data_IF_070066811768
#
_entry.id   IF_070066811768
#
_cell.length_a   1.000
_cell.length_b   1.000
_cell.length_c   1.000
_cell.angle_alpha   90.00
_cell.angle_beta   90.00
_cell.angle_gamma   90.00
#
_symmetry.space_group_name_H-M   'P 1'
#
loop_
_entity.id
_entity.type
_entity.pdbx_description
1 polymer ?
#
# COMPACT_ATOMS: atom_id res chain seq x y z
N UNK A 1 19.87 -38.69 -26.59
CA UNK A 1 20.94 -37.79 -26.70
C UNK A 1 20.47 -36.96 -27.75
N UNK A 2 20.37 -35.54 -27.39
CA UNK A 2 20.26 -34.87 -25.62
C UNK A 2 19.10 -34.22 -25.68
N UNK A 3 18.38 -33.93 -24.57
CA UNK A 3 17.65 -33.37 -24.11
C UNK A 3 18.10 -31.57 -24.61
N UNK A 4 18.40 -30.16 -24.73
CA UNK A 4 18.38 -29.38 -24.41
C UNK A 4 17.38 -28.60 -23.17
N UNK A 5 18.34 -28.29 -22.09
CA UNK A 5 18.15 -27.59 -20.95
C UNK A 5 17.93 -26.12 -21.06
N UNK A 6 16.75 -25.93 -21.74
CA UNK A 6 16.51 -24.23 -20.96
C UNK A 6 16.91 -23.69 -19.86
N UNK A 7 17.70 -23.39 -19.35
CA UNK A 7 17.97 -22.41 -18.17
C UNK A 7 17.15 -21.74 -17.89
N UNK A 8 16.27 -22.02 -16.72
CA UNK A 8 14.89 -21.01 -16.25
C UNK A 8 16.13 -20.21 -14.94
N UNK A 9 16.02 -18.90 -15.49
CA UNK A 9 16.89 -17.89 -15.10
C UNK A 9 15.33 -17.70 -13.78
N UNK A 10 15.43 -17.62 -12.75
CA UNK A 10 14.60 -17.63 -11.71
C UNK A 10 14.76 -16.08 -10.96
N UNK A 11 13.86 -15.07 -11.80
CA UNK A 11 13.38 -13.94 -10.93
C UNK A 11 13.09 -14.18 -9.49
N UNK A 12 13.19 -13.51 -8.96
CA UNK A 12 12.85 -13.37 -7.51
C UNK A 12 12.35 -11.92 -6.82
N UNK A 13 10.69 -12.72 -7.10
CA UNK A 13 9.69 -11.51 -6.19
C UNK A 13 8.25 -12.57 -5.56
N UNK A 14 9.00 -12.65 -4.91
CA UNK A 14 7.67 -13.19 -4.12
C UNK A 14 8.00 -13.53 -2.33
N UNK A 15 7.16 -13.02 -1.55
CA UNK A 15 7.31 -12.71 -0.23
C UNK A 15 5.77 -13.50 0.47
N UNK A 16 5.88 -14.12 1.09
CA UNK A 16 6.72 -15.74 1.80
C UNK A 16 5.92 -17.21 1.88
N UNK A 17 6.48 -17.73 2.90
CA UNK A 17 7.70 -18.12 3.34
C UNK A 17 8.09 -19.79 3.49
N UNK A 18 9.29 -20.51 3.97
CA UNK A 18 10.16 -19.79 4.05
C UNK A 18 11.51 -21.02 4.05
N UNK A 19 12.39 -20.79 4.19
CA UNK A 19 13.40 -21.68 4.88
C UNK A 19 14.83 -21.00 4.14
N UNK A 20 16.03 -21.31 5.11
CA UNK A 20 17.45 -20.47 5.48
C UNK A 20 18.11 -20.91 4.31
N UNK A 21 18.87 -20.04 3.54
CA UNK A 21 20.19 -20.06 3.01
C UNK A 21 20.85 -18.24 2.99
N UNK A 22 21.65 -18.35 3.97
CA UNK A 22 22.41 -17.24 3.69
C UNK A 22 23.63 -17.07 2.71
N UNK A 23 23.27 -16.42 1.89
CA UNK A 23 24.34 -16.03 1.12
C UNK A 23 25.24 -15.11 1.43
N UNK A 24 26.91 -15.60 1.20
CA UNK A 24 27.75 -15.14 1.45
C UNK A 24 28.02 -13.73 1.03
N UNK A 25 28.39 -12.94 1.52
CA UNK A 25 29.05 -11.56 0.59
C UNK A 25 30.51 -12.23 0.18
N UNK A 26 30.89 -12.93 -0.57
CA UNK A 26 32.00 -13.53 -1.34
C UNK A 26 32.37 -12.55 -2.56
N UNK A 27 33.54 -12.25 -1.91
CA UNK A 27 34.32 -10.96 -2.52
C UNK A 27 35.00 -11.11 -3.83
N UNK A 28 35.61 -10.18 -4.55
CA UNK A 28 35.88 -10.42 -6.09
C UNK A 28 36.18 -11.03 -7.29
N UNK A 29 35.76 -10.53 -8.18
CA UNK A 29 36.33 -10.43 -9.59
C UNK A 29 36.08 -11.54 -10.44
N UNK A 30 34.44 -11.26 -11.32
CA UNK A 30 35.09 -10.73 -12.66
C UNK A 30 35.30 -9.43 -13.37
N UNK A 31 36.15 -9.23 -14.04
CA UNK A 31 35.61 -7.47 -14.53
C UNK A 31 34.51 -7.30 -15.65
N UNK A 32 33.78 -6.17 -15.71
CA UNK A 32 32.96 -6.02 -16.49
C UNK A 32 31.44 -5.58 -16.74
N UNK A 33 30.69 -5.66 -15.64
CA UNK A 33 29.33 -5.58 -15.31
C UNK A 33 29.18 -4.78 -14.07
N UNK A 34 29.35 -2.74 -13.82
CA UNK A 34 28.76 -2.84 -12.81
C UNK A 34 27.29 -2.59 -12.66
N UNK A 35 26.64 -3.74 -11.94
CA UNK A 35 25.07 -3.74 -11.60
C UNK A 35 24.98 -2.30 -10.49
N UNK A 36 23.91 -1.55 -10.84
CA UNK A 36 23.95 -0.55 -9.96
C UNK A 36 22.32 -0.86 -9.40
N UNK A 37 22.35 -0.74 -8.06
CA UNK A 37 21.37 -1.36 -7.22
C UNK A 37 20.63 -0.32 -6.88
N UNK A 38 19.20 0.00 -8.28
CA UNK A 38 18.50 1.52 -7.91
C UNK A 38 17.59 1.37 -6.95
N UNK A 39 17.43 2.55 -6.07
CA UNK A 39 16.47 2.44 -5.30
C UNK A 39 15.14 3.45 -6.24
N UNK A 40 14.07 3.68 -5.94
CA UNK A 40 12.90 4.60 -6.77
C UNK A 40 12.86 6.00 -6.43
N UNK A 41 13.96 6.95 -6.93
CA UNK A 41 13.96 8.43 -6.76
C UNK A 41 12.97 8.76 -7.24
N UNK A 42 12.02 9.31 -5.86
CA UNK A 42 11.12 10.10 -6.16
C UNK A 42 11.82 11.57 -5.62
N UNK A 43 11.32 12.52 -7.11
CA UNK A 43 11.60 13.79 -6.85
C UNK A 43 11.02 14.77 -5.81
N UNK A 44 9.13 13.91 -5.78
CA UNK A 44 8.53 14.46 -5.00
C UNK A 44 7.86 13.43 -4.55
N UNK A 45 6.65 13.80 -3.87
CA UNK A 45 5.73 12.87 -2.63
C UNK A 45 5.57 12.08 -4.06
N UNK A 46 5.58 11.10 -3.96
CA UNK A 46 4.92 9.56 -4.92
C UNK A 46 3.25 10.13 -5.17
N UNK A 47 2.62 9.14 -6.19
CA UNK A 47 1.51 8.89 -6.42
C UNK A 47 1.00 7.91 -4.90
N UNK A 48 -0.16 7.67 -4.49
CA UNK A 48 -0.65 6.85 -3.59
C UNK A 48 -0.78 5.55 -4.13
N UNK A 49 0.40 4.85 -3.09
CA UNK A 49 1.17 3.60 -3.35
C UNK A 49 -0.16 2.41 -3.58
N UNK A 50 -0.86 2.44 -2.10
CA UNK A 50 -1.76 1.74 -1.61
C UNK A 50 -2.84 2.59 -0.73
N UNK A 51 -3.91 1.85 -0.30
CA UNK A 51 -5.45 2.77 -0.13
C UNK A 51 -6.10 1.43 0.69
N UNK A 52 -6.32 1.77 1.71
CA UNK A 52 -7.29 1.30 2.60
C UNK A 52 -8.43 2.20 2.97
N UNK A 53 -9.92 2.04 2.83
CA UNK A 53 -11.23 2.79 3.27
C UNK A 53 -12.29 1.71 3.17
N UNK A 54 -12.29 0.75 3.81
CA UNK A 54 -13.26 -0.29 4.23
C UNK A 54 -12.98 -1.28 5.40
N UNK A 55 -13.19 -0.12 6.40
CA UNK A 55 -12.76 -0.55 8.12
C UNK A 55 -14.18 -0.50 9.06
N UNK A 56 -13.88 -1.60 9.71
CA UNK A 56 -14.83 -1.82 11.00
C UNK A 56 -14.63 -1.28 12.13
N UNK A 57 -14.52 0.13 12.69
CA UNK A 57 -14.05 0.91 14.01
C UNK A 57 -15.28 -0.15 15.14
N UNK A 58 -14.83 -0.62 16.30
CA UNK A 58 -15.15 -0.51 17.43
C UNK A 58 -14.37 -0.05 18.64
N UNK A 59 -15.62 0.13 19.68
CA UNK A 59 -15.43 0.63 20.83
C UNK A 59 -16.46 -0.78 21.73
N UNK A 60 -15.51 -0.55 23.13
CA UNK A 60 -16.61 -1.05 24.09
C UNK A 60 -16.86 -0.11 25.17
N UNK A 61 -18.32 -0.22 25.52
CA UNK A 61 -18.91 0.40 25.90
C UNK A 61 -19.12 0.78 27.36
N UNK A 62 -19.32 1.55 28.01
CA UNK A 62 -19.41 1.89 29.39
C UNK A 62 -20.37 0.35 30.07
N UNK A 63 -20.83 -0.06 29.49
CA UNK A 63 -22.18 -1.52 29.82
C UNK A 63 -21.30 -2.72 29.45
N UNK A 64 -19.78 -2.12 28.96
CA UNK A 64 -18.96 -3.82 28.65
C UNK A 64 -19.16 -4.01 27.33
N UNK A 65 -20.42 -3.93 26.84
CA UNK A 65 -20.98 -4.55 25.06
C UNK A 65 -19.95 -4.01 24.22
N UNK A 66 -19.83 -4.32 22.80
CA UNK A 66 -19.19 -3.65 21.75
C UNK A 66 -19.63 -3.42 20.95
N UNK A 67 -19.70 -2.29 20.99
CA UNK A 67 -20.32 -1.24 19.27
C UNK A 67 -19.43 -1.06 18.40
N UNK A 68 -19.92 -1.26 17.11
CA UNK A 68 -19.15 -1.23 15.89
C UNK A 68 -19.81 0.24 15.21
N UNK A 69 -18.71 0.62 14.09
CA UNK A 69 -19.24 1.39 12.72
C UNK A 69 -18.58 1.22 11.97
N UNK A 70 -19.27 1.69 10.48
CA UNK A 70 -18.14 1.70 9.02
C UNK A 70 -17.27 2.60 9.36
N UNK A 71 -16.07 2.79 9.11
CA UNK A 71 -15.15 3.63 9.11
C UNK A 71 -15.03 4.72 10.32
N UNK A 72 -15.33 4.34 11.11
CA UNK A 72 -15.54 4.69 12.36
C UNK A 72 -15.44 4.24 13.78
N UNK A 73 -14.77 4.38 15.14
CA UNK A 73 -14.98 4.31 16.27
C UNK A 73 -15.69 4.68 17.01
N UNK A 74 -17.06 4.29 17.28
CA UNK A 74 -17.70 4.83 18.49
C UNK A 74 -16.86 5.56 19.62
N UNK A 75 -18.05 6.62 20.38
CA UNK A 75 -17.82 6.75 21.45
C UNK A 75 -17.95 5.97 22.47
N UNK A 76 -17.54 6.01 23.75
CA UNK A 76 -17.47 4.42 24.82
C UNK A 76 -18.69 4.60 25.35
N UNK A 77 -19.00 5.96 25.89
CA UNK A 77 -20.33 6.75 26.06
C UNK A 77 -21.54 6.24 25.24
N UNK A 78 -22.54 5.30 25.47
CA UNK A 78 -23.23 4.84 24.73
C UNK A 78 -24.46 6.06 24.27
N UNK A 79 -24.85 6.83 25.42
CA UNK A 79 -25.40 8.42 25.51
C UNK A 79 -25.13 9.07 24.46
N UNK A 80 -23.96 9.28 24.13
CA UNK A 80 -23.28 10.18 22.86
C UNK A 80 -23.65 9.92 21.83
N UNK A 81 -23.31 8.56 21.85
CA UNK A 81 -23.28 7.80 20.35
C UNK A 81 -25.18 8.30 19.68
N UNK A 82 -26.08 8.36 20.85
CA UNK A 82 -27.48 8.38 20.38
C UNK A 82 -27.57 10.18 20.22
N UNK A 83 -26.49 10.97 20.43
CA UNK A 83 -27.22 12.51 20.07
C UNK A 83 -27.19 12.72 18.75
N UNK A 84 -28.10 13.68 18.15
CA UNK A 84 -28.48 14.11 16.53
C UNK A 84 -27.40 14.86 16.01
N UNK A 85 -26.57 15.57 17.32
CA UNK A 85 -25.04 16.61 16.77
C UNK A 85 -24.44 16.13 15.61
N UNK A 86 -24.16 17.04 14.84
CA UNK A 86 -22.84 16.49 13.41
C UNK A 86 -22.02 16.33 14.11
N UNK A 87 -21.08 17.11 14.78
CA UNK A 87 -20.57 16.42 16.11
C UNK A 87 -20.03 15.05 16.30
N UNK A 88 -21.23 14.87 16.91
CA UNK A 88 -21.44 13.22 16.84
C UNK A 88 -21.15 12.12 15.79
N UNK A 89 -21.20 12.65 14.83
CA UNK A 89 -21.23 11.36 13.80
C UNK A 89 -19.78 11.23 13.21
N UNK A 90 -18.54 11.94 14.19
CA UNK A 90 -17.43 11.98 13.59
C UNK A 90 -16.70 10.88 14.72
N UNK A 91 -17.44 10.04 15.80
CA UNK A 91 -17.18 9.08 16.67
C UNK A 91 -15.58 9.44 17.47
N UNK A 92 -14.83 8.82 18.54
CA UNK A 92 -14.10 8.71 19.03
C UNK A 92 -12.89 9.07 18.02
N UNK A 93 -13.17 8.25 16.99
CA UNK A 93 -12.13 8.42 15.51
C UNK A 93 -12.41 7.90 14.66
N UNK A 94 -12.24 8.67 13.68
CA UNK A 94 -12.91 7.91 11.98
C UNK A 94 -11.13 7.74 11.12
N UNK A 95 -11.90 7.45 9.81
CA UNK A 95 -11.11 7.32 8.65
C UNK A 95 -11.85 6.99 7.82
N UNK A 96 -11.38 7.87 6.58
CA UNK A 96 -12.17 8.24 5.20
C UNK A 96 -11.00 7.14 4.61
N UNK A 97 -9.89 7.28 4.58
CA UNK A 97 -9.07 6.20 4.23
C UNK A 97 -7.43 6.36 4.74
N UNK A 98 -7.06 5.20 5.21
CA UNK A 98 -5.65 5.01 5.12
C UNK A 98 -4.92 4.98 3.57
N UNK A 99 -3.80 5.82 3.55
CA UNK A 99 -3.08 5.81 1.77
C UNK A 99 -1.60 5.56 2.67
N UNK A 100 -1.08 5.41 1.64
CA UNK A 100 0.86 4.68 1.87
C UNK A 100 1.19 5.49 0.91
N UNK A 101 2.07 7.29 0.95
CA UNK A 101 2.68 7.54 -0.19
C UNK A 101 3.73 7.26 0.22
N UNK A 102 5.13 7.74 -0.74
CA UNK A 102 6.69 7.30 -0.64
C UNK A 102 7.63 9.03 -1.08
N UNK A 103 8.56 8.66 -0.61
CA UNK A 103 9.46 10.12 -0.86
C UNK A 103 10.82 9.84 -0.48
N UNK A 104 11.62 10.55 -1.00
CA UNK A 104 13.50 10.20 -0.69
C UNK A 104 13.43 11.61 0.18
N UNK A 105 14.15 10.96 1.63
CA UNK A 105 15.11 12.16 2.22
C UNK A 105 16.35 11.85 2.60
N UNK A 106 17.34 12.48 2.28
CA UNK A 106 18.57 12.29 1.19
C UNK A 106 18.45 11.06 0.34
N UNK A 107 19.24 9.80 0.62
CA UNK A 107 19.46 8.65 0.27
C UNK A 107 18.43 7.89 0.51
N UNK A 108 17.66 8.02 1.08
CA UNK A 108 16.94 6.55 1.75
C UNK A 108 15.21 7.26 1.44
N UNK A 109 14.82 6.19 1.25
CA UNK A 109 13.07 5.69 0.87
C UNK A 109 12.29 5.99 2.11
N UNK A 110 11.61 6.84 2.06
CA UNK A 110 10.41 6.77 3.52
C UNK A 110 9.06 6.65 3.07
N UNK A 111 8.27 5.94 4.09
CA UNK A 111 6.51 5.86 3.95
C UNK A 111 6.54 7.34 4.40
N UNK A 112 5.07 7.79 3.89
CA UNK A 112 4.51 8.47 4.24
C UNK A 112 2.98 8.57 4.55
N UNK A 113 2.42 7.76 5.47
CA UNK A 113 1.23 7.09 6.37
C UNK A 113 0.24 8.28 6.54
N UNK A 114 -0.68 8.26 5.60
CA UNK A 114 -1.67 9.65 5.50
C UNK A 114 -2.88 8.95 5.90
N UNK A 115 -3.54 9.33 6.76
CA UNK A 115 -4.91 8.78 7.63
C UNK A 115 -5.83 9.89 7.15
N UNK A 116 -6.53 10.54 6.04
CA UNK A 116 -7.70 11.35 5.80
C UNK A 116 -8.93 10.70 7.06
N UNK A 117 -9.81 11.73 7.46
CA UNK A 117 -10.73 11.60 7.93
C UNK A 117 -12.05 13.06 8.07
N UNK A 118 -13.09 12.74 8.61
CA UNK A 118 -14.18 14.17 8.84
C UNK A 118 -13.44 14.71 10.29
N UNK A 119 -13.70 15.76 10.05
CA UNK A 119 -13.01 16.45 11.19
C UNK A 119 -14.44 18.02 11.07
N UNK A 120 -14.17 19.02 12.13
CA UNK A 120 -15.20 20.32 11.44
C UNK A 120 -14.99 21.07 13.24
N UNK A 121 -15.38 22.50 13.05
CA UNK A 121 -15.56 22.99 14.38
C UNK A 121 -17.04 23.83 14.32
N UNK A 122 -17.09 24.49 15.29
CA UNK A 122 -17.96 25.60 15.40
C UNK A 122 -17.63 26.76 15.17
N UNK A 123 -18.53 27.71 14.64
CA UNK A 123 -18.63 28.84 14.46
C UNK A 123 -18.50 29.63 15.91
N UNK A 124 -19.46 29.30 16.74
CA UNK A 124 -19.38 29.40 18.24
C UNK A 124 -19.21 28.86 19.11
N UNK A 125 -17.81 28.15 19.04
CA UNK A 125 -17.58 26.84 19.71
C UNK A 125 -18.31 27.03 21.65
N UNK A 126 -18.33 27.77 21.78
CA UNK A 126 -18.93 28.13 23.17
C UNK A 126 -20.78 28.02 23.87
N UNK A 127 -21.57 27.97 22.19
CA UNK A 127 -22.82 28.03 22.02
C UNK A 127 -23.19 26.42 21.73
N UNK A 128 -21.97 26.29 20.81
CA UNK A 128 -22.71 24.68 19.92
C UNK A 128 -23.06 25.32 19.04
N UNK A 129 -23.20 26.77 18.53
CA UNK A 129 -24.25 27.13 17.28
C UNK A 129 -23.13 26.97 15.99
N UNK A 130 -23.42 27.02 14.68
CA UNK A 130 -22.49 27.27 13.22
C UNK A 130 -21.51 26.00 13.10
N UNK A 131 -22.26 24.40 13.05
CA UNK A 131 -20.99 23.72 13.00
C UNK A 131 -20.86 23.39 11.58
N UNK A 132 -19.20 23.46 11.18
CA UNK A 132 -19.08 23.79 9.84
C UNK A 132 -18.03 22.27 10.00
N UNK A 133 -19.01 21.44 9.05
CA UNK A 133 -17.87 20.05 8.97
C UNK A 133 -16.62 19.94 7.43
N UNK A 134 -15.64 19.47 7.79
CA UNK A 134 -14.69 19.34 6.50
C UNK A 134 -13.58 18.11 6.74
N UNK A 135 -12.77 17.83 5.55
CA UNK A 135 -12.11 17.00 5.79
C UNK A 135 -10.59 17.26 6.23
N UNK A 136 -10.04 16.67 7.38
CA UNK A 136 -8.80 16.61 7.53
C UNK A 136 -7.83 15.34 7.51
N UNK A 137 -6.56 15.51 7.19
CA UNK A 137 -5.70 14.77 7.78
C UNK A 137 -4.57 14.87 8.48
N UNK A 138 -4.26 13.55 8.62
CA UNK A 138 -2.57 13.26 9.66
C UNK A 138 -1.57 12.64 8.28
N UNK A 139 -0.75 13.16 8.85
CA UNK A 139 0.54 12.36 8.23
C UNK A 139 1.83 11.97 8.98
N UNK A 140 2.14 10.99 8.82
CA UNK A 140 3.50 9.99 9.26
C UNK A 140 4.31 9.16 8.55
N UNK A 141 5.38 10.35 8.64
CA UNK A 141 6.82 9.76 8.06
C UNK A 141 7.86 9.21 8.56
N UNK A 142 8.43 7.96 8.14
CA UNK A 142 8.91 7.19 8.58
C UNK A 142 9.77 5.74 7.74
N UNK A 143 10.64 4.87 7.92
CA UNK A 143 11.90 4.17 6.62
C UNK A 143 11.29 3.33 6.68
N UNK A 144 11.29 3.46 5.10
CA UNK A 144 10.47 2.32 4.08
C UNK A 144 10.27 0.75 4.72
N UNK A 145 11.31 0.08 5.18
CA UNK A 145 11.71 -1.26 5.85
C UNK A 145 10.85 -1.07 7.40
N UNK A 146 9.99 -0.29 7.81
CA UNK A 146 8.88 -0.56 8.95
C UNK A 146 7.83 -0.92 8.30
N UNK A 147 7.71 -1.53 7.23
CA UNK A 147 6.55 -2.50 6.74
C UNK A 147 6.44 -3.43 7.20
N UNK A 148 7.81 -4.25 7.06
CA UNK A 148 8.24 -5.57 7.22
C UNK A 148 8.33 -5.83 8.58
N UNK A 149 8.08 -4.69 9.31
CA UNK A 149 7.69 -5.06 11.17
C UNK A 149 5.95 -5.07 11.07
N UNK A 150 5.09 -4.24 10.43
CA UNK A 150 3.86 -4.31 10.20
C UNK A 150 3.12 -5.80 9.86
N UNK A 151 3.65 -6.29 8.57
CA UNK A 151 3.47 -7.46 8.29
C UNK A 151 4.66 -8.50 8.20
N UNK A 152 5.18 -8.94 9.09
CA UNK A 152 6.19 -9.98 8.94
C UNK A 152 5.93 -11.50 7.95
N UNK A 153 6.67 -11.94 6.95
CA UNK A 153 6.60 -12.83 6.31
C UNK A 153 5.50 -13.82 6.69
N UNK A 154 5.66 -14.35 7.94
CA UNK A 154 4.97 -15.10 8.98
C UNK A 154 4.19 -14.43 9.93
N UNK A 155 3.11 -14.80 9.35
CA UNK A 155 1.96 -13.63 10.14
C UNK A 155 1.77 -14.27 11.28
N UNK A 156 1.94 -13.87 12.43
CA UNK A 156 1.64 -14.83 13.74
C UNK A 156 0.11 -14.55 13.71
N UNK A 157 -0.90 -15.14 13.69
CA UNK A 157 -2.16 -15.15 13.90
C UNK A 157 -2.30 -15.64 15.16
N UNK A 158 -3.24 -14.90 15.68
CA UNK A 158 -4.39 -14.78 17.26
C UNK A 158 -3.09 -14.75 17.70
N UNK A 159 -2.14 -13.38 17.30
CA UNK A 159 -1.26 -13.44 18.68
C UNK A 159 -1.24 -11.64 18.09
N UNK A 160 -1.52 -10.68 18.92
CA UNK A 160 -0.99 -9.37 18.79
C UNK A 160 0.00 -8.74 18.71
N UNK A 161 0.52 -7.68 17.87
CA UNK A 161 2.20 -6.98 18.27
C UNK A 161 2.00 -5.87 17.94
N UNK A 162 2.80 -4.83 18.29
CA UNK A 162 2.91 -3.51 18.00
C UNK A 162 4.28 -2.97 17.83
N UNK A 163 4.37 -2.05 16.71
CA UNK A 163 5.20 -1.72 15.71
C UNK A 163 5.77 0.06 16.49
N UNK A 164 6.51 0.33 17.53
CA UNK A 164 7.32 1.96 16.54
C UNK A 164 7.98 1.64 15.30
N UNK A 165 7.04 2.87 14.53
CA UNK A 165 7.68 3.19 13.43
C UNK A 165 8.80 4.10 13.35
N UNK A 166 9.32 4.96 14.69
CA UNK A 166 10.56 5.71 14.56
C UNK A 166 10.22 7.03 13.95
N UNK A 167 8.88 7.60 14.01
CA UNK A 167 8.75 8.84 12.74
C UNK A 167 10.11 9.43 12.42
N UNK A 168 10.27 10.01 11.36
CA UNK A 168 10.88 11.33 10.78
C UNK A 168 10.33 12.80 11.22
N UNK A 169 9.06 12.91 10.81
CA UNK A 169 8.53 13.92 10.89
C UNK A 169 6.80 13.40 10.90
N UNK A 170 6.09 14.46 11.10
CA UNK A 170 4.59 14.46 11.58
C UNK A 170 3.90 15.73 10.92
N UNK A 171 2.64 15.66 10.69
CA UNK A 171 1.82 16.72 10.62
C UNK A 171 0.27 16.58 10.77
N UNK A 172 -0.23 17.62 10.56
CA UNK A 172 -1.98 18.05 10.47
C UNK A 172 -2.65 18.62 9.40
N UNK A 173 -2.61 18.10 8.23
CA UNK A 173 -2.95 19.72 7.51
C UNK A 173 -4.85 19.33 7.20
N UNK A 174 -5.35 20.67 8.56
CA UNK A 174 -6.99 21.02 8.11
C UNK A 174 -7.69 21.25 7.33
N UNK A 175 -8.97 21.22 6.61
CA UNK A 175 -9.17 21.30 5.48
C UNK A 175 -8.34 21.05 4.61
N UNK A 176 -7.83 19.94 4.13
CA UNK A 176 -6.82 19.71 2.95
C UNK A 176 -7.97 20.28 1.75
N UNK A 177 -9.47 19.93 1.68
CA UNK A 177 -9.87 20.14 0.49
C UNK A 177 -9.62 21.94 -0.11
N UNK A 178 -9.15 22.71 0.77
CA UNK A 178 -8.73 23.97 0.80
C UNK A 178 -7.48 24.27 0.58
N UNK A 179 -6.00 23.51 0.82
CA UNK A 179 -5.32 23.13 0.93
C UNK A 179 -4.33 21.94 0.23
N UNK A 180 -3.16 22.62 -0.67
CA UNK A 180 -2.25 21.51 -0.87
C UNK A 180 -1.78 20.52 -0.11
N UNK A 181 -2.02 19.21 0.13
CA UNK A 181 -1.58 18.43 0.64
C UNK A 181 -0.22 18.37 0.92
N UNK A 182 0.32 18.27 -0.57
CA UNK A 182 1.76 17.49 -0.32
C UNK A 182 2.36 18.72 -0.18
N UNK A 183 2.72 19.94 -0.49
CA UNK A 183 3.04 21.05 -0.02
C UNK A 183 3.35 21.01 1.48
N UNK A 184 2.36 20.79 1.94
CA UNK A 184 2.53 20.85 3.53
C UNK A 184 3.37 19.38 4.11
N UNK A 185 2.84 18.37 3.31
CA UNK A 185 4.11 17.45 3.58
C UNK A 185 5.22 17.86 3.65
N UNK A 186 5.33 18.28 2.13
CA UNK A 186 6.96 18.42 1.89
C UNK A 186 7.59 19.33 2.69
N UNK A 187 6.95 20.57 3.01
CA UNK A 187 7.56 21.40 3.96
C UNK A 187 7.69 20.94 5.56
N UNK A 188 6.99 19.86 6.14
CA UNK A 188 7.23 19.74 7.20
C UNK A 188 8.49 18.99 7.11
N UNK A 189 8.76 17.87 6.40
CA UNK A 189 9.94 16.87 6.08
C UNK A 189 11.52 18.01 5.48
N UNK A 190 10.85 19.21 5.06
CA UNK A 190 12.31 20.62 5.00
C UNK A 190 12.76 20.82 6.18
N UNK A 191 11.39 21.02 7.07
CA UNK A 191 11.83 21.90 8.12
C UNK A 191 12.80 21.19 9.22
N UNK A 192 12.51 19.91 9.19
CA UNK A 192 13.03 18.61 10.03
C UNK A 192 14.62 18.75 9.14
N UNK A 193 14.89 18.40 8.03
CA UNK A 193 15.91 18.44 7.17
C UNK A 193 17.20 19.84 7.78
N UNK A 194 16.32 21.09 7.57
CA UNK A 194 16.69 22.28 7.80
C UNK A 194 17.29 22.48 9.18
N UNK A 195 16.66 20.88 10.28
CA UNK A 195 16.69 21.42 11.82
C UNK A 195 15.98 22.42 12.50
N UNK A 196 14.81 23.05 11.39
CA UNK A 196 14.16 24.15 12.26
C UNK A 196 13.20 23.62 12.89
N UNK A 197 13.11 22.67 12.95
CA UNK A 197 11.60 21.56 13.64
C UNK A 197 12.26 20.11 14.29
N UNK A 198 11.97 19.82 15.62
CA UNK A 198 12.73 18.32 16.09
C UNK A 198 11.06 18.21 16.43
N UNK A 199 10.95 16.28 15.59
CA UNK A 199 9.79 15.91 16.01
C UNK A 199 10.05 14.79 17.05
N UNK A 200 9.29 15.98 18.07
CA UNK A 200 9.22 14.91 19.61
C UNK A 200 7.78 14.20 19.88
N UNK A 201 7.48 13.37 18.74
CA UNK A 201 6.38 12.74 18.70
C UNK A 201 6.82 11.51 17.87
N UNK A 202 6.07 10.13 18.04
CA UNK A 202 6.44 8.86 17.51
C UNK A 202 4.78 8.34 17.13
N UNK A 203 4.68 7.09 16.18
CA UNK A 203 3.57 6.54 16.23
C UNK A 203 3.61 4.99 16.57
N UNK A 204 2.80 4.55 17.60
CA UNK A 204 3.15 2.65 17.69
C UNK A 204 1.97 2.40 16.86
N UNK A 205 2.12 1.68 15.74
CA UNK A 205 0.76 0.98 15.13
C UNK A 205 0.86 -0.78 15.76
N UNK A 206 -0.18 -0.89 16.47
CA UNK A 206 -0.60 -2.15 17.07
C UNK A 206 -1.14 -2.72 15.92
N UNK A 207 -1.15 -3.84 15.44
CA UNK A 207 -1.55 -4.96 15.01
C UNK A 207 -1.86 -6.61 15.49
N UNK A 208 -3.35 -6.93 15.26
CA UNK A 208 -3.34 -8.46 15.85
C UNK A 208 -4.61 -9.13 14.44
N UNK A 209 -3.80 -9.84 14.17
CA UNK A 209 -4.24 -10.98 12.85
C UNK A 209 -4.76 -11.84 13.60
N UNK A 210 -6.16 -12.34 12.75
CA UNK A 210 -6.87 -12.96 13.96
C UNK A 210 -6.71 -14.67 12.81
N UNK A 211 -7.49 -15.51 13.07
CA UNK A 211 -7.96 -16.29 11.73
C UNK A 211 -8.65 -17.54 12.76
N UNK A 212 -10.27 -17.39 12.54
CA UNK A 212 -10.99 -18.09 12.79
C UNK A 212 -11.91 -18.80 11.59
N UNK A 213 -11.29 -20.49 11.43
CA UNK A 213 -11.66 -21.02 10.24
C UNK A 213 -11.38 -20.43 8.93
N UNK A 214 -11.97 -20.46 8.30
CA UNK A 214 -11.72 -19.71 6.81
C UNK A 214 -11.81 -18.40 6.95
N UNK A 215 -12.31 -17.50 8.18
CA UNK A 215 -12.33 -16.01 7.98
C UNK A 215 -10.82 -15.66 8.64
N UNK A 216 -10.21 -14.35 7.82
CA UNK A 216 -9.16 -13.80 7.97
C UNK A 216 -9.17 -12.69 7.98
N UNK A 217 -8.93 -12.03 9.38
CA UNK A 217 -9.30 -10.73 9.79
C UNK A 217 -7.85 -9.80 10.09
N UNK A 218 -7.53 -8.94 10.33
CA UNK A 218 -6.74 -8.11 11.13
C UNK A 218 -7.47 -6.70 12.15
N UNK A 219 -7.14 -7.13 13.32
CA UNK A 219 -7.71 -5.32 14.32
C UNK A 219 -6.37 -4.80 14.03
N UNK A 220 -6.36 -3.20 14.15
CA UNK A 220 -5.29 -2.43 14.26
C UNK A 220 -5.48 -1.27 15.04
N UNK A 221 -4.40 0.07 15.38
CA UNK A 221 -4.46 0.52 15.85
C UNK A 221 -3.35 1.76 15.83
N UNK A 222 -3.68 2.58 15.41
CA UNK A 222 -2.91 4.20 15.55
C UNK A 222 -2.47 4.74 16.73
N UNK A 223 -1.48 4.53 17.99
CA UNK A 223 -1.33 4.79 18.84
C UNK A 223 -0.42 5.92 19.19
N UNK A 224 -0.73 7.41 18.72
CA UNK A 224 0.07 8.64 19.30
C UNK A 224 0.89 8.30 20.61
N UNK A 225 2.06 8.70 20.44
CA UNK A 225 3.17 9.13 21.51
C UNK A 225 4.17 9.79 21.94
N UNK A 226 4.36 10.99 22.57
CA UNK A 226 5.60 11.55 22.54
C UNK A 226 6.60 10.05 22.67
N UNK A 227 7.87 11.02 21.77
CA UNK A 227 9.24 10.47 21.33
C UNK A 227 10.13 10.51 22.89
N UNK A 228 9.14 9.60 24.01
CA UNK A 228 9.97 9.39 25.82
C UNK A 228 10.21 7.91 25.20
N UNK A 229 11.20 7.86 25.43
CA UNK A 229 11.76 6.20 25.49
C UNK A 229 10.50 5.06 26.27
N UNK A 230 10.28 5.66 27.46
CA UNK A 230 9.56 5.04 28.44
C UNK A 230 7.76 4.65 27.89
N UNK A 231 7.59 5.78 27.25
CA UNK A 231 5.78 5.65 26.54
C UNK A 231 5.91 4.75 25.74
N UNK A 232 6.80 5.07 24.39
CA UNK A 232 6.66 3.92 23.37
C UNK A 232 7.08 2.45 23.34
N UNK A 233 8.02 2.65 24.39
CA UNK A 233 8.19 0.84 25.18
C UNK A 233 6.67 0.49 25.58
N UNK A 234 6.15 1.12 26.58
CA UNK A 234 4.84 0.63 27.48
C UNK A 234 3.94 -0.21 26.51
N UNK A 235 3.94 0.79 24.87
CA UNK A 235 2.58 0.72 23.94
C UNK A 235 3.37 -0.66 23.10
N UNK A 236 4.88 -0.77 22.84
CA UNK A 236 5.47 -1.52 22.00
C UNK A 236 5.93 -2.72 22.75
N UNK A 237 6.14 -2.97 24.08
CA UNK A 237 6.18 -3.98 25.17
C UNK A 237 4.93 -5.44 24.99
N UNK A 238 5.61 -6.62 24.90
CA UNK A 238 4.76 -7.65 24.53
C UNK A 238 3.79 -7.62 25.26
N UNK A 239 4.06 -7.67 26.84
CA UNK A 239 3.11 -7.78 27.78
C UNK A 239 1.93 -6.87 27.78
N UNK A 240 2.13 -5.58 26.58
CA UNK A 240 0.97 -4.46 26.42
C UNK A 240 0.45 -4.99 25.37
N UNK A 241 1.00 -5.79 24.13
CA UNK A 241 0.37 -5.86 23.10
C UNK A 241 -1.56 -6.13 23.07
N UNK A 242 -1.88 -7.25 23.56
CA UNK A 242 -2.98 -7.26 23.87
C UNK A 242 -3.80 -6.20 24.12
N UNK A 243 -3.44 -5.47 25.44
CA UNK A 243 -4.18 -4.15 26.15
C UNK A 243 -4.27 -3.06 25.37
N UNK A 244 -3.42 -2.92 23.88
CA UNK A 244 -3.61 -1.97 22.97
C UNK A 244 -5.08 -1.98 22.25
N UNK A 245 -5.93 -3.34 22.36
CA UNK A 245 -7.22 -3.53 21.93
C UNK A 245 -8.47 -3.76 22.92
N UNK A 246 -8.28 -3.80 24.22
CA UNK A 246 -9.29 -3.80 25.10
C UNK A 246 -10.21 -2.89 24.71
N UNK A 247 -10.08 -1.67 24.61
CA UNK A 247 -11.17 -0.59 24.59
C UNK A 247 -11.54 -0.20 22.90
N UNK A 248 -10.57 -0.31 22.09
CA UNK A 248 -11.16 0.43 20.87
C UNK A 248 -9.91 -0.11 19.69
N UNK A 249 -10.38 -0.36 18.55
CA UNK A 249 -9.80 -1.03 17.34
C UNK A 249 -10.17 -0.14 15.87
N UNK A 250 -9.52 -0.49 14.86
CA UNK A 250 -10.47 -0.84 13.91
C UNK A 250 -10.13 -2.14 13.10
N UNK A 251 -11.02 -3.00 12.53
CA UNK A 251 -11.03 -4.32 11.90
C UNK A 251 -11.04 -4.35 10.41
N UNK A 252 -10.43 -5.15 10.00
CA UNK A 252 -10.85 -5.31 8.11
C UNK A 252 -10.15 -6.52 7.34
N UNK A 253 -10.47 -7.18 6.56
CA UNK A 253 -10.13 -8.39 5.92
C UNK A 253 -8.83 -8.43 5.64
N UNK A 254 -8.05 -9.43 6.43
CA UNK A 254 -6.42 -9.31 6.49
C UNK A 254 -5.95 -9.31 4.84
N UNK A 255 -6.44 -9.42 3.57
CA UNK A 255 -5.89 -9.49 2.12
C UNK A 255 -5.84 -7.43 2.29
N UNK A 256 -6.91 -7.07 2.51
CA UNK A 256 -6.82 -5.79 2.03
C UNK A 256 -5.58 -5.10 3.00
N UNK A 257 -5.32 -5.49 4.14
CA UNK A 257 -4.40 -4.95 4.89
C UNK A 257 -2.94 -5.69 4.18
N UNK A 258 -3.06 -6.82 4.40
CA UNK A 258 -1.74 -7.34 3.27
C UNK A 258 -1.39 -6.44 1.91
N UNK A 259 -2.53 -6.09 1.46
CA UNK A 259 -2.30 -5.19 0.13
C UNK A 259 -1.86 -3.51 0.61
N UNK A 260 -2.26 -3.35 1.20
CA UNK A 260 -1.91 -2.12 1.69
C UNK A 260 -0.26 -2.03 2.66
N UNK A 261 -0.22 -2.71 3.10
CA UNK A 261 1.32 -2.87 3.45
C UNK A 261 2.57 -3.66 2.47
N UNK A 262 2.31 -4.55 1.56
CA UNK A 262 2.94 -5.16 0.32
C UNK A 262 3.35 -4.07 -1.02
N UNK A 263 1.81 -3.30 -0.52
CA UNK A 263 2.59 -2.67 -2.02
C UNK A 263 3.21 -1.21 -1.82
N UNK A 264 2.87 -0.94 -0.76
CA UNK A 264 3.88 0.39 -0.08
C UNK A 264 5.09 -0.19 -0.05
N UNK A 265 5.63 -1.72 0.20
CA UNK A 265 6.96 -2.09 0.55
C UNK A 265 8.12 -1.39 -0.07
N UNK A 266 9.39 -1.30 0.49
CA UNK A 266 10.56 -0.83 -0.49
C UNK A 266 10.82 -1.85 -1.07
N UNK A 267 10.85 -1.09 -2.79
CA UNK A 267 11.24 -2.28 -3.69
C UNK A 267 12.30 -1.45 -4.73
N UNK A 268 13.41 -2.45 -4.30
CA UNK A 268 14.48 -2.66 -5.24
C UNK A 268 15.03 -3.59 -6.16
N UNK A 269 15.32 -3.08 -7.53
CA UNK A 269 15.41 -3.91 -8.74
C UNK A 269 17.30 -3.33 -8.80
N UNK A 270 17.60 -4.85 -9.49
CA UNK A 270 19.14 -4.31 -10.26
C UNK A 270 18.88 -4.03 -11.62
N UNK A 271 19.59 -2.77 -11.76
CA UNK A 271 19.44 -2.08 -12.96
C UNK A 271 20.89 -1.77 -13.39
N UNK A 272 20.88 -1.33 -15.16
CA UNK A 272 22.26 -0.61 -15.53
C UNK A 272 21.46 0.63 -16.36
N UNK A 273 22.30 1.61 -16.66
CA UNK A 273 22.22 3.06 -17.17
C UNK A 273 21.70 2.20 -18.57
N UNK A 274 20.86 3.08 -19.17
CA UNK A 274 20.89 2.49 -21.05
C UNK A 274 22.06 3.34 -21.58
N UNK A 275 22.82 3.77 -21.29
CA UNK A 275 23.95 4.51 -22.19
C UNK A 275 25.00 3.14 -21.56
N UNK A 276 24.97 2.46 -20.99
CA UNK A 276 25.86 1.26 -20.60
C UNK A 276 25.40 0.44 -21.17
N UNK A 277 26.64 -0.78 -22.29
CA UNK A 277 26.31 -1.87 -23.20
C UNK A 277 25.85 -3.00 -22.07
N UNK A 278 24.76 -3.82 -22.64
CA UNK A 278 23.92 -4.58 -22.34
C UNK A 278 24.34 -5.70 -23.11
N UNK A 279 24.20 -7.28 -22.79
CA UNK A 279 23.81 -8.13 -23.59
C UNK A 279 22.33 -8.17 -23.86
N UNK A 280 21.96 -8.85 -25.08
CA UNK A 280 20.48 -9.12 -25.19
C UNK A 280 19.85 -10.07 -24.70
N UNK A 281 20.10 -10.54 -24.24
CA UNK A 281 19.58 -11.08 -22.94
C UNK A 281 19.13 -10.40 -21.59
N UNK A 282 20.34 -9.60 -21.11
CA UNK A 282 20.25 -8.12 -20.02
C UNK A 282 19.27 -7.27 -20.56
N UNK A 283 19.50 -6.89 -21.96
CA UNK A 283 18.34 -5.82 -22.64
C UNK A 283 16.74 -5.84 -21.96
N UNK A 284 16.79 -6.93 -22.33
CA UNK A 284 15.08 -7.37 -22.35
C UNK A 284 14.64 -6.80 -20.58
N UNK A 285 15.86 -7.29 -19.50
CA UNK A 285 15.49 -7.50 -17.78
C UNK A 285 15.58 -6.03 -17.89
N UNK A 286 16.85 -5.25 -18.23
CA UNK A 286 17.23 -3.96 -17.71
C UNK A 286 16.23 -3.26 -18.22
N UNK A 287 15.39 -3.09 -19.46
CA UNK A 287 14.64 -2.47 -19.34
C UNK A 287 12.87 -2.65 -18.79
N UNK A 288 13.09 -3.96 -18.65
CA UNK A 288 11.27 -4.41 -17.74
C UNK A 288 11.75 -3.87 -16.43
N UNK A 289 13.25 -3.77 -15.67
CA UNK A 289 13.15 -3.54 -14.43
C UNK A 289 12.69 -1.84 -14.68
N UNK A 290 13.66 -0.91 -15.28
CA UNK A 290 13.28 0.37 -15.70
C UNK A 290 11.97 1.04 -15.91
N UNK A 291 11.37 0.22 -16.47
CA UNK A 291 9.80 0.11 -16.80
C UNK A 291 8.59 0.35 -15.63
N UNK A 292 9.35 -0.69 -14.69
CA UNK A 292 8.69 -0.84 -13.21
C UNK A 292 9.13 0.11 -12.48
N UNK A 293 9.99 0.70 -12.34
CA UNK A 293 10.81 1.85 -11.38
C UNK A 293 10.34 2.81 -11.86
N UNK A 294 10.18 3.20 -13.16
CA UNK A 294 9.21 4.45 -13.81
C UNK A 294 7.86 4.59 -13.75
N UNK A 295 7.02 3.47 -13.42
CA UNK A 295 5.81 3.04 -12.87
C UNK A 295 5.50 3.40 -11.43
N UNK A 296 6.59 2.81 -10.79
CA UNK A 296 6.08 3.34 -9.31
C UNK A 296 6.60 4.81 -8.76
N UNK A 297 7.26 5.38 -10.38
CA UNK A 297 7.71 7.09 -9.47
C UNK A 297 6.12 7.93 -10.34
N UNK A 298 5.18 6.94 -10.49
CA UNK A 298 3.93 7.32 -11.35
C UNK A 298 4.46 8.41 -12.98
N UNK A 299 5.42 7.85 -13.34
CA UNK A 299 6.14 8.60 -14.85
C UNK A 299 5.82 7.40 -15.72
N UNK A 300 4.83 7.22 -16.03
CA UNK A 300 3.37 6.29 -16.80
C UNK A 300 4.19 6.49 -18.25
N UNK A 301 4.14 7.31 -18.92
CA UNK A 301 5.18 7.70 -20.64
C UNK A 301 6.09 7.23 -20.38
N UNK A 302 6.98 7.60 -19.49
CA UNK A 302 8.54 6.68 -19.73
C UNK A 302 8.44 5.48 -19.03
N UNK A 303 7.70 4.46 -18.19
CA UNK A 303 7.08 3.20 -18.18
C UNK A 303 7.23 2.55 -19.51
N UNK A 304 6.34 3.19 -19.73
CA UNK A 304 5.65 2.98 -21.48
C UNK A 304 6.57 2.66 -22.19
N UNK A 305 7.25 3.74 -22.40
CA UNK A 305 8.98 3.52 -23.47
C UNK A 305 9.60 2.17 -23.14
N UNK A 306 10.09 2.51 -21.79
CA UNK A 306 10.72 1.15 -21.14
C UNK A 306 9.96 -0.21 -21.46
N UNK A 307 8.84 -0.71 -21.17
CA UNK A 307 8.07 -1.59 -21.71
C UNK A 307 8.14 -1.77 -23.27
N UNK A 308 7.86 -1.15 -23.75
CA UNK A 308 8.13 -1.19 -25.26
C UNK A 308 8.94 -1.51 -25.80
N UNK A 309 10.63 -0.73 -25.80
CA UNK A 309 11.71 -0.96 -25.76
C UNK A 309 11.75 -3.20 -25.04
N UNK A 310 11.72 -2.91 -23.97
CA UNK A 310 11.84 -4.24 -23.46
C UNK A 310 10.94 -5.66 -24.52
N UNK A 311 10.06 -5.19 -24.72
CA UNK A 311 8.99 -5.89 -25.91
C UNK A 311 9.38 -5.83 -27.33
N UNK A 312 10.48 -5.03 -27.38
CA UNK A 312 11.32 -5.01 -28.75
C UNK A 312 12.53 -5.86 -29.06
N UNK A 313 13.25 -6.14 -28.28
CA UNK A 313 14.01 -6.76 -27.35
C UNK A 313 13.55 -8.56 -27.54
N UNK A 314 12.71 -8.38 -26.95
CA UNK A 314 12.15 -10.15 -26.86
C UNK A 314 10.47 -10.53 -27.26
N UNK A 315 9.59 -10.06 -28.34
CA UNK A 315 8.29 -9.68 -28.73
C UNK A 315 8.21 -11.11 -28.69
N UNK A 316 8.20 -12.23 -28.54
CA UNK A 316 7.55 -13.83 -28.20
C UNK A 316 7.74 -13.83 -26.68
N UNK A 317 8.22 -13.00 -25.93
CA UNK A 317 8.10 -13.05 -24.37
C UNK A 317 6.91 -13.72 -23.95
N UNK A 318 6.89 -15.05 -23.08
CA UNK A 318 5.78 -15.49 -22.41
C UNK A 318 5.73 -14.82 -20.89
N UNK A 319 6.11 -14.22 -20.64
CA UNK A 319 6.38 -12.91 -19.61
C UNK A 319 4.99 -12.20 -19.23
N UNK A 320 3.84 -12.78 -18.80
CA UNK A 320 2.37 -11.69 -18.65
C UNK A 320 2.90 -10.38 -17.75
N UNK A 321 4.37 -10.13 -16.89
CA UNK A 321 4.04 -9.41 -16.02
C UNK A 321 4.54 -7.60 -17.06
N UNK A 322 5.12 -7.39 -18.06
CA UNK A 322 5.67 -6.56 -18.87
C UNK A 322 4.00 -6.00 -19.63
N UNK A 323 3.08 -7.19 -20.33
CA UNK A 323 2.27 -6.66 -20.79
C UNK A 323 1.13 -6.15 -19.52
N UNK A 324 1.18 -7.02 -18.00
CA UNK A 324 0.46 -6.27 -16.80
C UNK A 324 1.00 -4.81 -16.53
N UNK A 325 2.22 -5.03 -16.54
CA UNK A 325 2.60 -3.55 -15.94
C UNK A 325 2.49 -2.49 -17.63
N UNK A 326 2.23 -2.42 -18.12
CA UNK A 326 2.08 -1.86 -19.46
C UNK A 326 0.92 -1.27 -19.99
N UNK A 327 -0.24 -2.35 -19.54
CA UNK A 327 -1.97 -2.12 -19.52
C UNK A 327 -1.79 -1.43 -18.07
N UNK A 328 -1.44 -1.63 -16.78
CA UNK A 328 -1.42 -0.84 -15.72
C UNK A 328 -1.00 0.87 -16.16
N UNK A 329 0.05 1.23 -16.86
CA UNK A 329 0.48 2.32 -17.11
C UNK A 329 -0.47 2.97 -17.95
N UNK A 330 -0.92 2.30 -18.87
CA UNK A 330 -1.64 2.70 -20.10
C UNK A 330 -3.29 3.24 -19.61
N UNK A 331 -3.96 1.87 -18.41
CA UNK A 331 -5.02 2.49 -18.02
C UNK A 331 -5.01 3.62 -16.43
N UNK A 332 -3.71 4.11 -16.02
CA UNK A 332 -3.42 4.97 -15.04
C UNK A 332 -3.19 6.26 -15.93
N UNK A 333 -3.12 6.54 -17.51
CA UNK A 333 -3.02 7.71 -18.64
C UNK A 333 -4.83 7.59 -19.20
N UNK A 334 -5.38 6.72 -19.01
CA UNK A 334 -6.72 6.35 -19.27
C UNK A 334 -6.47 6.01 -21.03
N UNK A 335 -6.05 5.57 -21.19
CA UNK A 335 -5.58 4.60 -22.85
C UNK A 335 -6.21 3.23 -22.29
N UNK A 336 -7.65 3.28 -22.45
CA UNK A 336 -8.25 1.86 -21.74
C UNK A 336 -8.61 1.24 -22.65
N UNK A 337 -8.52 1.48 -23.73
CA UNK A 337 -8.21 -0.09 -25.34
C UNK A 337 -7.18 -0.53 -25.08
N UNK A 338 -5.80 0.20 -24.96
CA UNK A 338 -4.61 -0.25 -25.43
C UNK A 338 -4.21 -1.00 -24.12
N UNK A 339 -4.92 -0.21 -22.87
CA UNK A 339 -4.75 -1.71 -21.96
C UNK A 339 -5.43 -2.49 -21.47
N UNK A 340 -6.51 -2.80 -22.71
CA UNK A 340 -7.14 -3.98 -22.29
C UNK A 340 -6.50 -4.99 -23.51
N UNK A 341 -5.84 -4.07 -24.47
CA UNK A 341 -4.89 -5.12 -25.11
C UNK A 341 -3.88 -5.94 -24.87
N UNK A 342 -2.99 -4.75 -23.94
CA UNK A 342 -1.83 -5.27 -22.85
C UNK A 342 -2.90 -6.78 -21.85
N UNK A 343 -3.90 -6.22 -20.98
CA UNK A 343 -4.52 -7.25 -20.37
C UNK A 343 -5.03 -8.55 -21.07
N UNK A 344 -5.24 -8.40 -22.33
CA UNK A 344 -6.20 -9.56 -23.26
C UNK A 344 -4.73 -10.68 -23.16
N UNK A 345 -2.87 -9.60 -23.86
CA UNK A 345 -2.41 -10.41 -23.65
C UNK A 345 -0.92 -10.57 -22.81
N UNK A 346 -1.79 -10.38 -21.34
CA UNK A 346 -1.23 -10.98 -20.17
C UNK A 346 -1.93 -12.38 -19.76
N UNK A 347 -2.91 -12.36 -20.30
CA UNK A 347 -3.77 -13.09 -19.99
C UNK A 347 -4.08 -14.97 -20.78
N UNK A 348 -3.35 -14.55 -21.78
CA UNK A 348 -2.61 -15.83 -22.73
C UNK A 348 -1.44 -16.16 -22.01
N UNK A 349 -0.93 -16.12 -21.02
CA UNK A 349 0.44 -16.23 -20.89
C UNK A 349 0.28 -16.32 -19.33
N UNK A 350 -0.81 -17.50 -18.82
CA UNK A 350 -0.97 -18.61 -17.20
C UNK A 350 0.28 -18.96 -16.91
N UNK A 351 0.94 -18.75 -16.11
CA UNK A 351 2.01 -19.14 -15.21
C UNK A 351 1.50 -20.41 -14.73
N UNK A 352 2.17 -21.06 -14.42
CA UNK A 352 2.83 -22.16 -13.31
C UNK A 352 2.78 -22.27 -11.83
N UNK A 353 3.41 -21.18 -11.84
CA UNK A 353 3.72 -21.06 -10.42
C UNK A 353 2.81 -19.98 -9.55
N UNK A 354 2.59 -20.32 -8.07
CA UNK A 354 1.45 -19.90 -7.39
C UNK A 354 1.63 -18.71 -7.14
N UNK A 355 2.72 -18.19 -6.84
CA UNK A 355 2.55 -16.39 -6.86
C UNK A 355 2.21 -16.02 -8.09
N UNK A 356 2.89 -15.95 -9.21
CA UNK A 356 2.56 -15.54 -10.28
C UNK A 356 1.44 -15.86 -10.60
N UNK A 357 0.73 -16.76 -10.65
CA UNK A 357 -0.56 -17.27 -10.69
C UNK A 357 -1.80 -16.23 -9.99
N UNK A 358 -1.64 -15.67 -8.75
CA UNK A 358 -1.93 -14.76 -8.19
C UNK A 358 -1.49 -13.14 -8.59
N UNK A 359 -0.86 -12.98 -8.97
CA UNK A 359 -0.81 -11.35 -10.12
C UNK A 359 -1.57 -11.53 -11.41
N UNK A 360 -1.55 -12.96 -12.24
CA UNK A 360 -1.64 -12.95 -13.61
C UNK A 360 -3.22 -13.09 -13.24
N UNK A 361 -4.04 -13.70 -12.51
CA UNK A 361 -5.47 -13.15 -11.97
C UNK A 361 -5.71 -11.43 -12.03
N UNK A 362 -4.81 -11.10 -11.53
CA UNK A 362 -5.39 -9.53 -11.53
C UNK A 362 -5.29 -8.63 -12.73
N UNK A 363 -5.04 -9.48 -13.95
CA UNK A 363 -5.17 -8.92 -15.08
C UNK A 363 -6.57 -9.14 -15.85
N UNK A 364 -7.22 -9.79 -15.05
CA UNK A 364 -8.92 -10.18 -14.74
C UNK A 364 -9.91 -8.74 -14.32
N UNK A 365 -9.15 -8.39 -13.05
CA UNK A 365 -9.74 -7.07 -12.14
C UNK A 365 -9.26 -6.03 -13.15
N UNK A 366 -8.22 -5.79 -13.51
CA UNK A 366 -7.91 -4.63 -13.99
C UNK A 366 -8.54 -4.33 -15.22
N UNK A 367 -8.62 -5.34 -16.30
CA UNK A 367 -9.01 -5.73 -17.61
C UNK A 367 -11.05 -5.15 -16.74
N UNK A 368 -11.36 -5.70 -16.32
CA UNK A 368 -12.79 -4.90 -15.59
C UNK A 368 -12.71 -3.70 -15.52
N UNK A 369 -11.92 -3.18 -14.58
CA UNK A 369 -11.85 -1.78 -14.80
C UNK A 369 -11.79 -1.28 -15.44
N UNK A 370 -10.73 -1.50 -16.31
CA UNK A 370 -10.37 -0.89 -17.65
C UNK A 370 -12.12 -0.28 -18.81
N UNK A 371 -12.50 -2.23 -18.81
CA UNK A 371 -13.87 -1.85 -19.64
C UNK A 371 -15.53 -0.81 -18.69
N UNK A 372 -15.07 -1.27 -17.54
CA UNK A 372 -16.05 -0.59 -17.08
C UNK A 372 -15.91 1.18 -17.21
N UNK A 373 -14.43 1.88 -17.16
CA UNK A 373 -14.61 3.33 -17.84
C UNK A 373 -14.63 3.31 -19.25
N UNK A 374 -14.82 2.26 -20.08
CA UNK A 374 -15.05 1.92 -21.49
C UNK A 374 -16.74 1.82 -21.95
N UNK A 375 -17.52 1.70 -20.65
CA UNK A 375 -18.83 1.64 -20.33
C UNK A 375 -19.45 0.48 -21.04
N UNK A 376 -18.31 -0.34 -21.16
CA UNK A 376 -18.62 -1.98 -21.56
C UNK A 376 -18.66 -2.88 -19.83
N UNK A 377 -20.17 -2.82 -19.37
CA UNK A 377 -20.13 -2.79 -17.85
C UNK A 377 -20.67 -4.35 -17.97
N UNK A 378 -20.62 -4.86 -18.99
CA UNK A 378 -21.50 -6.55 -19.41
C UNK A 378 -19.96 -7.40 -19.29
N UNK A 379 -18.64 -6.71 -19.83
CA UNK A 379 -17.75 -7.42 -19.70
C UNK A 379 -16.90 -7.30 -18.43
N UNK A 380 -17.05 -5.74 -17.93
CA UNK A 380 -16.42 -5.40 -16.62
C UNK A 380 -16.92 -6.43 -15.54
N UNK A 381 -18.16 -6.61 -15.73
CA UNK A 381 -18.96 -7.59 -14.52
C UNK A 381 -17.79 -9.10 -14.97
N UNK A 382 -18.53 -9.90 -16.08
CA UNK A 382 -17.79 -10.67 -16.50
C UNK A 382 -16.40 -11.38 -15.74
N UNK A 383 -15.23 -10.12 -16.05
CA UNK A 383 -14.18 -10.07 -15.74
C UNK A 383 -13.51 -9.85 -14.40
N UNK A 384 -14.28 -9.27 -12.83
CA UNK A 384 -14.51 -9.12 -12.06
C UNK A 384 -14.39 -10.82 -11.35
N UNK A 385 -16.28 -11.30 -11.95
CA UNK A 385 -16.77 -12.66 -11.60
C UNK A 385 -15.34 -13.89 -12.05
N UNK A 386 -14.68 -13.37 -12.90
CA UNK A 386 -13.52 -14.37 -13.45
C UNK A 386 -12.78 -13.99 -12.12
N UNK A 387 -11.92 -12.84 -11.82
CA UNK A 387 -11.22 -12.67 -11.10
C UNK A 387 -11.06 -13.06 -9.68
N UNK A 388 -12.82 -13.41 -9.15
CA UNK A 388 -13.50 -13.43 -7.76
C UNK A 388 -13.28 -15.44 -7.65
N UNK A 389 -13.41 -15.62 -9.02
CA UNK A 389 -13.49 -17.26 -8.94
C UNK A 389 -11.99 -17.83 -9.05
N UNK A 390 -11.27 -17.09 -9.38
CA UNK A 390 -9.85 -17.48 -9.25
C UNK A 390 -9.23 -17.06 -7.64
N UNK A 391 -10.06 -16.80 -6.58
CA UNK A 391 -9.44 -16.08 -5.36
C UNK A 391 -9.16 -14.29 -5.20
N UNK A 392 -9.07 -13.60 -6.57
CA UNK A 392 -8.84 -12.08 -6.09
C UNK A 392 -10.16 -11.63 -5.35
N UNK A 393 -9.93 -11.79 -3.90
CA UNK A 393 -11.13 -11.00 -3.03
C UNK A 393 -11.34 -10.03 -3.44
N UNK A 394 -10.77 -9.05 -3.86
CA UNK A 394 -11.19 -7.65 -4.01
C UNK A 394 -12.33 -7.45 -5.18
N UNK A 395 -12.16 -8.07 -6.24
CA UNK A 395 -13.14 -8.24 -7.08
C UNK A 395 -14.76 -8.73 -6.35
N UNK A 396 -14.97 -8.83 -5.31
CA UNK A 396 -16.23 -9.72 -4.71
C UNK A 396 -16.77 -8.18 -4.37
N UNK A 397 -16.38 -6.88 -4.03
CA UNK A 397 -16.58 -5.66 -3.88
C UNK A 397 -17.22 -4.65 -5.31
N UNK A 398 -16.73 -5.33 -6.05
CA UNK A 398 -17.09 -4.37 -7.45
C UNK A 398 -18.34 -5.25 -7.99
N UNK A 399 -18.47 -6.31 -7.95
CA UNK A 399 -19.57 -7.06 -7.92
C UNK A 399 -20.66 -7.06 -7.50
N UNK A 400 -20.36 -6.09 -5.87
CA UNK A 400 -21.72 -5.90 -5.32
C UNK A 400 -22.17 -4.75 -5.60
N UNK A 401 -21.63 -3.71 -5.63
CA UNK A 401 -21.52 -2.31 -6.03
C UNK A 401 -21.96 -1.78 -7.38
N UNK A 402 -21.38 -2.83 -8.51
CA UNK A 402 -21.79 -2.35 -9.52
C UNK A 402 -22.26 -3.53 -10.44
N UNK A 403 -22.35 -4.60 -10.50
CA UNK A 403 -23.10 -6.05 -11.18
C UNK A 403 -24.37 -6.21 -10.92
N UNK A 404 -25.20 -5.35 -10.89
CA UNK A 404 -26.76 -6.29 -10.25
C UNK A 404 -27.67 -6.42 -11.68
#
# INVERSE_FOLDING_TARGET
MFKEQIISFKFFLLVGMFCFGGYPVSSQTDLGKQVDVELVNFSSLSPVQSELNQLTGWSKQDNGRWLSAANRVPFTDERTNKGTGSERKLGQDNIIALQIRKVMIGNEQYNVLIKKYHDGDYEFPVLGEGWRGYKSLDFYVFKSKKLEDLLPVEIPFNKAYAVDLNLYTRGTVKNFEQKNEDDEIIKAIQSVERGETVNDWNLVFAVFPIKNGEEEVVRFKLIRSFRKKYLVSYYAAPENWVKNFDMTFYETKLFRFKSLIRDAQEFVLPVTNPDNPLTENDAYTNNFNWGILKYQMGDFPAAIEFFDTALEENPDTPDFLIYSFRGNARSKMRLYDDAIDDFDKALDFQPDDVMDYSNWVKNYFNRGVAKYYMQDMAGACKDWNKALEFGFGPAHDYLLNYCQ
#
